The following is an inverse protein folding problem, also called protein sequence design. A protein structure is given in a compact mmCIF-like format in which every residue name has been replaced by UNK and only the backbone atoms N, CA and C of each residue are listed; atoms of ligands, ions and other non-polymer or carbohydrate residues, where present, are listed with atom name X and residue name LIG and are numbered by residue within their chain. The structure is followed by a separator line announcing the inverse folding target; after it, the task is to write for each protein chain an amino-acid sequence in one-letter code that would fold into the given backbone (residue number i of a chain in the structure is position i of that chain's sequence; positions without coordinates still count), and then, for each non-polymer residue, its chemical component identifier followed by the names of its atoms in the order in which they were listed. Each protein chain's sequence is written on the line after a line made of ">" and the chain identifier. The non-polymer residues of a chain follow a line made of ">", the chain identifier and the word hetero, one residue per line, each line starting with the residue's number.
data_IF_144250497015
#
_entry.id   IF_144250497015
#
_cell.length_a   1.000
_cell.length_b   1.000
_cell.length_c   1.000
_cell.angle_alpha   90.00
_cell.angle_beta   90.00
_cell.angle_gamma   90.00
#
_symmetry.space_group_name_H-M   'P 1'
#
loop_
_entity.id
_entity.type
_entity.pdbx_description
1 polymer ?
#
# COMPACT_ATOMS: atom_id res chain seq x y z
N UNK A 1 37.26 6.10 19.13
CA UNK A 1 36.06 6.29 18.36
C UNK A 1 35.24 5.14 17.93
N UNK A 2 34.81 4.40 18.63
CA UNK A 2 33.90 3.13 18.37
C UNK A 2 33.65 2.77 16.95
N UNK A 3 32.79 3.60 16.05
CA UNK A 3 32.14 3.55 14.74
C UNK A 3 33.04 4.47 13.83
N UNK A 4 34.10 4.81 14.48
CA UNK A 4 34.95 6.10 13.45
C UNK A 4 35.31 5.14 11.93
N UNK A 5 34.87 6.19 11.00
CA UNK A 5 34.74 6.10 9.37
C UNK A 5 33.75 4.89 9.09
N UNK A 6 32.90 4.43 9.93
CA UNK A 6 31.64 3.93 8.99
C UNK A 6 30.35 4.41 8.75
N UNK A 7 30.10 4.15 7.56
CA UNK A 7 28.86 4.91 7.36
C UNK A 7 27.91 3.44 7.32
N UNK A 8 26.80 3.83 8.01
CA UNK A 8 25.51 2.84 7.58
C UNK A 8 24.37 3.86 7.23
N UNK A 9 23.60 2.62 6.99
CA UNK A 9 22.39 3.34 6.39
C UNK A 9 21.37 2.32 7.28
N UNK A 10 19.77 2.80 7.70
CA UNK A 10 18.93 2.24 8.39
C UNK A 10 17.87 2.24 7.77
N UNK A 11 17.09 1.22 8.01
CA UNK A 11 15.62 0.29 7.56
C UNK A 11 14.63 -0.54 8.52
N UNK A 12 13.22 0.10 8.71
CA UNK A 12 12.75 -0.70 9.20
C UNK A 12 12.71 -0.82 10.85
N UNK A 13 13.56 0.31 11.70
CA UNK A 13 13.61 0.27 12.70
C UNK A 13 12.53 0.12 13.85
N UNK A 14 11.43 0.21 13.52
CA UNK A 14 9.77 0.63 14.05
C UNK A 14 9.70 -0.93 15.09
N UNK A 15 10.48 -1.59 15.01
CA UNK A 15 10.27 -2.91 16.52
C UNK A 15 11.36 -3.04 17.43
N UNK A 16 12.28 -2.15 16.44
CA UNK A 16 13.42 -2.08 18.01
C UNK A 16 13.58 -1.06 19.20
N UNK A 17 13.67 -1.72 20.80
CA UNK A 17 13.72 -1.06 21.72
C UNK A 17 13.57 0.47 21.72
N UNK A 18 15.05 1.13 20.38
CA UNK A 18 15.22 2.29 20.69
C UNK A 18 14.30 3.08 18.61
N UNK A 19 13.90 4.24 18.80
CA UNK A 19 13.44 4.94 17.41
C UNK A 19 14.54 4.92 16.66
N UNK A 20 14.39 4.93 15.29
CA UNK A 20 15.51 5.31 14.24
C UNK A 20 16.09 6.69 14.14
N UNK A 21 15.81 7.41 14.68
CA UNK A 21 16.23 8.87 14.98
C UNK A 21 17.34 8.81 16.35
N UNK A 22 17.12 8.22 17.57
CA UNK A 22 17.59 7.79 18.75
C UNK A 22 18.57 7.18 18.26
N UNK A 23 18.62 6.16 17.33
CA UNK A 23 20.20 4.90 17.04
C UNK A 23 21.04 6.00 16.05
N UNK A 24 20.15 6.77 15.34
CA UNK A 24 21.08 7.51 14.44
C UNK A 24 22.08 8.90 15.11
N UNK A 25 21.51 9.24 16.10
CA UNK A 25 22.02 10.55 17.47
C UNK A 25 22.94 9.21 18.01
N UNK A 26 23.27 8.25 18.49
CA UNK A 26 24.16 7.49 18.84
C UNK A 26 25.30 6.96 18.24
N UNK A 27 24.79 6.96 17.44
CA UNK A 27 26.06 6.20 15.59
C UNK A 27 26.59 7.42 15.29
N UNK A 28 26.21 9.04 15.37
CA UNK A 28 26.68 10.06 14.83
C UNK A 28 27.45 10.48 16.45
N UNK A 29 27.07 10.43 17.36
CA UNK A 29 27.65 10.74 18.85
C UNK A 29 29.23 9.71 18.81
N UNK A 30 29.52 8.51 18.49
CA UNK A 30 30.12 8.29 18.62
C UNK A 30 30.92 7.43 17.30
N UNK A 31 30.83 8.53 16.52
CA UNK A 31 31.72 9.05 15.05
C UNK A 31 31.47 8.29 13.85
N UNK A 32 30.42 7.89 13.99
CA UNK A 32 29.82 7.26 12.84
C UNK A 32 28.93 7.77 11.64
N UNK A 33 28.64 8.06 10.59
CA UNK A 33 27.93 8.62 9.52
C UNK A 33 26.86 7.43 9.54
N UNK A 34 25.58 8.47 9.20
CA UNK A 34 23.95 8.17 8.63
C UNK A 34 24.16 8.15 7.63
N UNK A 35 23.51 7.20 6.51
CA UNK A 35 23.24 7.77 4.89
C UNK A 35 21.74 7.14 4.97
N UNK A 36 20.56 8.15 4.87
CA UNK A 36 19.47 7.75 4.44
C UNK A 36 19.21 7.17 3.25
N UNK A 37 20.36 7.14 2.44
CA UNK A 37 19.81 6.29 1.20
C UNK A 37 21.30 5.36 1.01
N UNK A 38 20.54 3.72 0.50
CA UNK A 38 21.38 2.75 0.12
C UNK A 38 22.18 3.15 -1.17
N UNK A 39 23.87 3.09 -0.82
CA UNK A 39 24.62 3.43 -2.14
C UNK A 39 25.91 2.95 -1.59
N UNK A 40 26.65 2.36 -2.73
CA UNK A 40 27.75 1.96 -2.46
C UNK A 40 28.99 2.53 -1.59
N UNK A 41 28.89 3.46 -1.02
CA UNK A 41 29.72 4.05 -0.03
C UNK A 41 29.27 3.70 1.42
N UNK A 42 28.30 3.33 1.39
CA UNK A 42 27.23 2.76 2.98
C UNK A 42 28.63 1.26 3.27
N UNK A 43 29.19 1.10 4.20
CA UNK A 43 30.42 -0.02 4.53
C UNK A 43 28.52 -0.93 4.82
N UNK A 44 27.54 -0.90 5.43
CA UNK A 44 26.64 -1.93 6.50
C UNK A 44 25.16 -1.04 6.34
N UNK A 45 24.38 -2.02 6.16
CA UNK A 45 23.34 -1.72 6.22
C UNK A 45 22.45 -2.48 7.11
N UNK A 46 21.76 -1.61 8.72
CA UNK A 46 21.04 -1.81 9.39
C UNK A 46 19.93 -1.86 9.39
N UNK A 47 19.58 -3.17 9.24
CA UNK A 47 17.98 -4.13 8.67
C UNK A 47 17.49 -4.58 10.42
N UNK A 48 15.66 -4.25 10.71
CA UNK A 48 15.36 -5.08 11.51
C UNK A 48 14.90 -6.25 10.50
N UNK A 49 14.75 -7.55 11.74
CA UNK A 49 14.53 -9.14 10.99
C UNK A 49 13.69 -8.63 9.93
N UNK A 50 12.13 -7.90 10.66
CA UNK A 50 10.86 -7.83 9.82
C UNK A 50 11.41 -6.87 8.57
N UNK A 51 12.18 -6.24 8.47
CA UNK A 51 12.58 -5.54 7.10
C UNK A 51 13.31 -6.48 6.23
N UNK A 52 13.97 -7.40 6.77
CA UNK A 52 14.77 -8.44 5.80
C UNK A 52 13.72 -9.25 5.21
N UNK A 53 12.63 -10.14 6.10
CA UNK A 53 12.06 -10.69 5.52
C UNK A 53 10.86 -10.11 4.75
N UNK A 54 10.55 -8.87 4.88
CA UNK A 54 9.46 -8.54 3.71
C UNK A 54 10.51 -7.79 2.60
N UNK A 55 11.73 -8.31 2.88
CA UNK A 55 12.63 -7.78 1.41
C UNK A 55 12.19 -6.31 1.00
N UNK A 56 12.16 -5.52 2.12
CA UNK A 56 12.68 -3.88 1.46
C UNK A 56 13.36 -3.24 0.42
N UNK A 57 12.83 -2.27 -0.38
CA UNK A 57 13.96 -1.45 -1.43
C UNK A 57 15.37 -1.53 -0.70
N UNK A 58 15.62 -0.89 0.38
CA UNK A 58 16.77 -0.80 1.19
C UNK A 58 17.57 -2.42 0.97
N UNK A 59 17.25 -3.36 1.93
CA UNK A 59 17.48 -4.58 1.50
C UNK A 59 17.40 -5.04 -0.24
N UNK A 60 16.95 -4.96 -0.84
CA UNK A 60 17.14 -5.03 -1.79
C UNK A 60 18.21 -4.54 -2.75
N UNK A 61 18.17 -3.19 -2.18
CA UNK A 61 20.25 -2.60 -2.94
C UNK A 61 20.70 -2.68 -1.96
N UNK A 62 21.04 -3.13 -0.93
CA UNK A 62 22.32 -4.13 -0.67
C UNK A 62 22.50 -5.09 -0.91
N UNK A 63 21.86 -6.06 -1.32
CA UNK A 63 22.15 -7.02 -2.38
C UNK A 63 22.47 -7.02 -3.34
N UNK A 64 22.05 -5.41 -4.20
CA UNK A 64 22.72 -5.55 -5.38
C UNK A 64 24.24 -4.79 -4.86
N UNK A 65 24.21 -3.91 -4.12
CA UNK A 65 25.50 -3.74 -3.85
C UNK A 65 26.52 -4.45 -3.01
N UNK A 66 26.22 -6.01 -3.01
CA UNK A 66 26.97 -6.76 -2.04
C UNK A 66 27.42 -6.13 -0.71
N UNK A 67 26.54 -4.98 0.44
CA UNK A 67 26.39 -4.62 1.33
C UNK A 67 26.22 -6.05 2.39
N UNK A 68 26.35 -5.90 3.62
CA UNK A 68 26.27 -6.96 4.59
C UNK A 68 24.93 -6.07 5.14
N UNK A 69 23.89 -6.89 5.32
CA UNK A 69 23.10 -6.64 6.37
C UNK A 69 23.22 -7.03 8.03
N UNK A 70 23.34 -5.84 8.49
CA UNK A 70 23.17 -6.23 9.83
C UNK A 70 22.17 -6.22 10.76
N UNK A 71 21.94 -6.68 12.07
CA UNK A 71 20.81 -6.40 13.27
C UNK A 71 20.99 -5.40 14.21
N UNK A 72 20.18 -4.76 14.24
CA UNK A 72 20.28 -3.20 14.93
C UNK A 72 21.25 -3.40 16.67
N UNK A 73 21.23 -4.21 16.90
CA UNK A 73 22.45 -4.97 18.21
C UNK A 73 23.78 -4.42 17.98
N UNK A 74 24.02 -4.80 16.68
CA UNK A 74 25.55 -4.46 16.17
C UNK A 74 25.94 -3.17 16.76
N UNK A 75 25.07 -2.08 15.80
CA UNK A 75 25.58 -0.79 16.90
C UNK A 75 25.47 -0.36 18.06
N UNK A 76 24.90 -0.89 18.73
CA UNK A 76 24.88 -1.44 20.31
C UNK A 76 25.53 -1.46 20.86
N UNK A 77 25.90 -2.70 20.47
CA UNK A 77 26.62 -3.77 21.03
C UNK A 77 28.56 -3.31 20.55
N UNK A 78 28.12 -2.74 20.00
CA UNK A 78 29.77 -2.07 19.33
C UNK A 78 30.30 -0.98 20.05
N UNK A 79 28.90 0.05 20.21
CA UNK A 79 29.26 1.21 21.68
C UNK A 79 29.05 0.76 22.59
N UNK A 80 28.91 -0.47 23.54
CA UNK A 80 28.70 -0.90 24.48
C UNK A 80 30.16 -1.15 24.84
N UNK A 81 30.67 -2.18 23.75
CA UNK A 81 32.83 -1.95 23.80
C UNK A 81 32.96 -1.60 23.89
N UNK A 82 32.86 -0.09 23.11
CA UNK A 82 33.88 1.23 22.63
C UNK A 82 34.72 0.53 21.38
N UNK A 83 34.39 -0.51 20.82
CA UNK A 83 35.10 -1.14 19.59
C UNK A 83 34.15 -1.50 18.62
N UNK A 84 34.35 -1.58 16.79
CA UNK A 84 33.88 -2.65 16.07
C UNK A 84 34.26 -4.15 16.41
N UNK A 85 32.51 -4.59 16.46
CA UNK A 85 32.46 -5.92 16.81
C UNK A 85 32.62 -6.77 15.52
N UNK A 86 32.38 -7.99 15.18
CA UNK A 86 32.80 -8.43 14.39
C UNK A 86 31.34 -8.60 13.52
N UNK A 87 30.95 -8.11 12.32
CA UNK A 87 30.09 -7.66 11.33
C UNK A 87 29.55 -9.31 11.45
N UNK A 88 30.00 -10.26 11.11
CA UNK A 88 30.46 -11.85 10.70
C UNK A 88 29.08 -11.92 12.07
N UNK A 89 29.12 -12.19 12.82
CA UNK A 89 28.39 -12.66 14.65
C UNK A 89 26.67 -11.78 14.38
N UNK A 90 26.54 -11.18 13.65
CA UNK A 90 25.53 -10.02 13.49
C UNK A 90 24.78 -9.67 12.27
N UNK A 91 25.17 -10.68 11.35
CA UNK A 91 24.35 -10.69 10.31
C UNK A 91 23.05 -11.31 9.85
N UNK A 92 21.93 -10.19 9.58
CA UNK A 92 20.78 -10.37 9.87
C UNK A 92 20.17 -11.71 8.52
N UNK A 93 20.52 -13.20 9.15
CA UNK A 93 20.40 -14.40 8.79
C UNK A 93 18.82 -14.01 8.15
N UNK A 94 18.09 -14.36 7.24
CA UNK A 94 16.89 -14.59 7.00
C UNK A 94 16.58 -15.94 7.85
N UNK A 95 15.98 -15.65 9.13
CA UNK A 95 15.36 -16.66 10.31
C UNK A 95 14.41 -17.16 9.59
N UNK A 96 14.56 -18.21 9.31
CA UNK A 96 13.46 -19.48 8.79
C UNK A 96 12.33 -18.84 9.83
N UNK A 97 10.93 -18.46 9.20
CA UNK A 97 9.42 -17.27 9.99
C UNK A 97 9.51 -18.82 10.90
N UNK A 98 9.00 -18.42 12.24
CA UNK A 98 8.25 -19.09 12.49
C UNK A 98 6.86 -18.67 11.90
N UNK A 99 6.02 -19.96 11.34
CA UNK A 99 4.74 -19.78 10.79
C UNK A 99 3.79 -19.30 11.79
N UNK A 100 3.76 -17.72 11.77
CA UNK A 100 2.49 -16.92 12.89
C UNK A 100 1.67 -17.33 11.09
N UNK A 101 0.27 -18.25 12.02
CA UNK A 101 -0.63 -18.30 10.90
C UNK A 101 -1.53 -16.56 10.63
N UNK A 102 -1.40 -16.75 9.36
CA UNK A 102 -2.21 -15.33 8.45
C UNK A 102 -3.34 -15.29 9.68
N UNK A 103 -3.36 -14.68 10.70
CA UNK A 103 -4.64 -14.02 10.86
C UNK A 103 -5.82 -13.61 9.89
N UNK A 104 -6.80 -14.02 9.66
CA UNK A 104 -7.97 -13.59 8.41
C UNK A 104 -8.31 -12.46 9.26
N UNK A 105 -7.63 -11.36 8.60
CA UNK A 105 -8.11 -9.93 9.45
C UNK A 105 -9.79 -9.52 9.67
N UNK A 106 -10.35 -9.62 10.91
CA UNK A 106 -11.71 -9.43 11.02
C UNK A 106 -12.58 -8.91 9.99
N UNK A 107 -13.61 -9.56 9.38
CA UNK A 107 -14.45 -8.51 8.69
C UNK A 107 -15.27 -7.51 9.67
N UNK A 108 -14.33 -6.14 9.40
CA UNK A 108 -15.26 -4.85 9.68
C UNK A 108 -16.24 -4.84 9.75
N UNK A 109 -17.53 -5.30 10.13
CA UNK A 109 -18.79 -5.26 10.31
C UNK A 109 -18.91 -3.74 10.65
N UNK A 110 -19.10 -2.85 9.66
CA UNK A 110 -20.17 -1.34 9.97
C UNK A 110 -19.59 -0.25 9.19
N UNK A 111 -18.50 -0.55 8.48
CA UNK A 111 -18.72 0.30 7.43
C UNK A 111 -19.71 0.47 6.23
N UNK A 112 -20.55 1.31 6.66
CA UNK A 112 -21.88 1.51 5.44
C UNK A 112 -21.29 1.45 4.47
N UNK A 113 -22.40 0.60 3.34
CA UNK A 113 -22.02 0.39 2.03
C UNK A 113 -21.53 1.70 0.95
N UNK A 114 -21.31 3.02 1.64
CA UNK A 114 -20.68 3.94 0.68
C UNK A 114 -19.61 4.06 0.52
N UNK A 115 -18.70 3.26 1.83
CA UNK A 115 -17.05 2.93 1.08
C UNK A 115 -16.95 2.42 0.31
N UNK A 116 -17.68 2.10 -0.93
CA UNK A 116 -17.97 1.10 -2.07
C UNK A 116 -16.38 1.02 -2.58
N UNK A 117 -15.42 -0.17 -2.42
CA UNK A 117 -14.36 -0.23 -3.18
C UNK A 117 -14.05 0.12 -4.68
N UNK A 118 -13.39 1.19 -4.47
CA UNK A 118 -13.28 2.30 -5.43
C UNK A 118 -11.91 2.04 -6.30
N UNK A 119 -12.12 0.89 -7.56
CA UNK A 119 -10.72 0.71 -8.23
C UNK A 119 -10.60 2.24 -8.91
N UNK A 120 -9.11 2.56 -8.82
CA UNK A 120 -8.68 3.44 -9.27
C UNK A 120 -6.86 3.32 -10.12
N UNK A 121 -6.66 3.94 -10.50
CA UNK A 121 -5.59 3.88 -11.19
C UNK A 121 -4.10 5.27 -10.34
N UNK A 122 -2.95 4.52 -10.08
CA UNK A 122 -2.10 5.33 -9.48
C UNK A 122 -1.54 5.54 -10.65
N UNK A 123 -0.77 6.66 -10.83
CA UNK A 123 0.80 6.86 -11.73
C UNK A 123 2.18 6.78 -10.84
N UNK A 124 2.82 5.47 -11.03
CA UNK A 124 4.03 5.13 -11.20
C UNK A 124 5.07 5.18 -11.31
N UNK A 125 5.84 6.11 -10.80
CA UNK A 125 7.43 5.78 -12.06
C UNK A 125 8.15 4.97 -12.10
N UNK A 126 7.98 4.46 -12.68
CA UNK A 126 8.71 2.66 -13.01
C UNK A 126 10.14 3.40 -13.62
N UNK A 127 11.38 2.52 -12.93
CA UNK A 127 12.94 2.88 -13.17
C UNK A 127 13.39 2.34 -14.31
N UNK A 128 13.63 2.81 -15.70
CA UNK A 128 14.62 2.43 -16.88
C UNK A 128 13.90 1.95 -18.00
N UNK A 129 13.55 2.91 -18.86
CA UNK A 129 13.14 4.57 -19.00
C UNK A 129 12.13 4.95 -17.64
N UNK A 130 12.30 5.91 -17.11
CA UNK A 130 11.58 6.28 -16.12
C UNK A 130 10.11 7.21 -17.16
N UNK A 131 9.23 5.76 -16.90
CA UNK A 131 8.17 6.36 -17.85
C UNK A 131 6.76 6.18 -16.67
N UNK A 132 5.73 7.26 -16.86
CA UNK A 132 4.70 7.28 -15.83
C UNK A 132 3.73 5.86 -16.20
N UNK A 133 3.71 5.11 -15.12
CA UNK A 133 2.55 4.25 -15.67
C UNK A 133 1.58 4.37 -15.03
N UNK A 134 0.38 3.87 -15.50
CA UNK A 134 -1.11 3.70 -14.64
C UNK A 134 -1.30 2.37 -13.98
N UNK A 135 -0.76 2.47 -12.78
CA UNK A 135 -1.40 1.20 -12.34
C UNK A 135 -2.61 0.97 -11.35
N UNK A 136 -2.86 -0.60 -11.51
CA UNK A 136 -4.87 -0.48 -10.92
C UNK A 136 -4.35 -0.65 -9.23
N UNK A 137 -5.42 0.07 -8.79
CA UNK A 137 -5.11 0.00 -7.19
C UNK A 137 -6.29 0.18 -6.67
N UNK A 138 -6.60 -0.17 -5.64
CA UNK A 138 -7.88 -0.71 -4.79
C UNK A 138 -8.21 -0.14 -3.53
N UNK A 139 -8.75 0.94 -3.32
CA UNK A 139 -8.93 1.68 -2.05
C UNK A 139 -10.27 0.90 -1.20
N UNK A 140 -9.05 0.57 -0.41
CA UNK A 140 -9.89 -0.81 0.92
C UNK A 140 -10.36 0.46 2.32
N UNK A 141 -11.04 0.02 2.81
CA UNK A 141 -11.45 1.18 4.09
C UNK A 141 -10.73 2.12 4.57
N UNK A 142 -11.36 3.17 4.89
CA UNK A 142 -10.69 4.05 6.53
C UNK A 142 -9.88 3.43 7.70
N UNK A 143 -8.66 3.83 7.64
CA UNK A 143 -8.21 2.92 8.67
C UNK A 143 -8.62 3.82 10.04
N UNK A 144 -8.72 2.99 11.42
CA UNK A 144 -8.91 3.23 12.25
C UNK A 144 -7.80 4.21 12.90
N UNK A 145 -8.49 5.29 13.89
CA UNK A 145 -7.84 6.48 14.31
C UNK A 145 -6.98 7.23 13.42
N UNK A 146 -7.38 7.53 12.22
CA UNK A 146 -7.14 8.81 11.04
C UNK A 146 -8.20 9.28 9.87
N UNK A 147 -8.86 10.42 10.61
CA UNK A 147 -10.14 10.32 9.39
C UNK A 147 -9.83 10.70 7.91
N UNK A 148 -8.57 10.45 7.81
CA UNK A 148 -7.83 10.77 6.01
C UNK A 148 -6.68 9.74 5.70
N UNK A 149 -6.58 8.12 6.42
CA UNK A 149 -6.19 7.44 5.93
C UNK A 149 -6.85 6.57 5.13
N UNK A 150 -6.61 5.61 3.98
CA UNK A 150 -7.51 4.86 3.87
C UNK A 150 -6.05 3.98 3.27
N UNK A 151 -7.16 1.97 3.70
CA UNK A 151 -5.78 1.14 2.82
C UNK A 151 -5.68 1.08 1.45
N UNK A 152 -4.82 0.90 0.48
CA UNK A 152 -4.66 0.69 -0.39
C UNK A 152 -4.06 -0.53 -0.77
N UNK A 153 -4.18 -1.03 -2.11
CA UNK A 153 -3.62 -2.24 -2.62
C UNK A 153 -3.87 -2.42 -3.63
N UNK A 154 -2.21 -2.55 -4.23
CA UNK A 154 -1.79 -2.05 -5.68
C UNK A 154 -1.58 -3.76 -6.40
N UNK A 155 -2.50 -4.03 -7.59
CA UNK A 155 -2.72 -4.77 -8.48
C UNK A 155 -1.31 -5.94 -8.42
N UNK A 156 -1.20 -7.01 -8.58
CA UNK A 156 -0.02 -7.90 -8.75
C UNK A 156 0.47 -7.37 -9.82
N UNK A 157 1.69 -7.21 -10.49
CA UNK A 157 2.77 -6.69 -11.27
C UNK A 157 3.67 -7.98 -11.33
N UNK A 158 3.29 -9.16 -12.42
CA UNK A 158 4.10 -10.14 -12.26
C UNK A 158 5.52 -9.78 -13.24
N UNK A 159 5.63 -8.78 -14.16
CA UNK A 159 6.96 -8.53 -14.60
C UNK A 159 7.65 -8.02 -13.85
N UNK A 160 7.66 -7.40 -12.50
CA UNK A 160 8.69 -6.81 -11.71
C UNK A 160 8.73 -8.15 -10.39
N UNK A 161 8.40 -9.13 -10.28
CA UNK A 161 8.15 -9.82 -8.93
C UNK A 161 7.08 -9.38 -7.87
N UNK A 162 6.33 -9.08 -8.16
CA UNK A 162 5.55 -8.42 -7.32
C UNK A 162 4.34 -9.18 -7.91
N UNK A 163 4.21 -10.94 -7.54
CA UNK A 163 3.39 -12.12 -7.40
C UNK A 163 2.85 -11.85 -6.49
N UNK A 164 2.93 -10.59 -5.41
CA UNK A 164 1.54 -10.93 -4.33
C UNK A 164 1.04 -9.46 -4.65
N UNK A 165 -0.42 -9.00 -4.08
CA UNK A 165 -0.97 -7.41 -4.05
C UNK A 165 -0.13 -6.88 -2.59
N UNK A 166 0.28 -5.21 -3.50
CA UNK A 166 1.28 -4.59 -2.19
C UNK A 166 0.17 -3.73 -1.58
N UNK A 167 -0.08 -4.01 -0.36
CA UNK A 167 -0.71 -3.27 0.72
C UNK A 167 0.07 -1.99 0.71
N UNK A 168 -0.56 -0.90 0.92
CA UNK A 168 0.31 0.26 0.75
C UNK A 168 -1.30 1.09 1.69
N UNK A 169 -0.58 2.43 2.63
CA UNK A 169 -1.51 3.22 2.74
C UNK A 169 -1.72 4.55 2.38
N UNK A 170 -3.23 5.03 1.87
CA UNK A 170 -2.62 6.53 1.29
C UNK A 170 -3.54 7.71 1.90
N UNK A 171 -3.18 8.87 1.50
CA UNK A 171 -3.66 10.45 1.94
C UNK A 171 -4.83 10.62 1.03
N UNK A 172 -5.45 11.21 0.83
CA UNK A 172 -6.03 11.87 -1.11
C UNK A 172 -5.60 13.40 -0.40
N UNK A 173 -5.63 14.21 -1.22
CA UNK A 173 -4.87 15.82 -0.98
C UNK A 173 -6.32 16.34 -0.71
N UNK A 174 -6.54 16.82 0.07
CA UNK A 174 -7.57 18.09 0.91
C UNK A 174 -7.56 18.78 -0.53
N UNK A 175 -9.05 19.46 -0.99
CA UNK A 175 -9.57 20.01 -2.16
C UNK A 175 -9.86 19.41 -3.64
N UNK A 176 -9.56 18.37 -3.24
CA UNK A 176 -10.42 17.80 -4.50
C UNK A 176 -9.39 17.08 -5.70
N UNK A 177 -7.91 17.34 -5.40
CA UNK A 177 -6.82 17.11 -6.33
C UNK A 177 -6.99 15.68 -6.51
N UNK A 178 -6.51 15.44 -7.95
CA UNK A 178 -6.02 14.23 -8.20
C UNK A 178 -4.60 13.44 -8.12
N UNK A 179 -4.20 13.75 -7.01
CA UNK A 179 -3.44 13.39 -5.90
C UNK A 179 -3.41 12.50 -4.66
N UNK A 180 -2.78 11.47 -4.44
CA UNK A 180 -2.49 10.90 -3.16
C UNK A 180 -1.36 11.00 -2.58
N UNK A 181 -1.33 10.89 -1.51
CA UNK A 181 0.10 10.49 -0.79
C UNK A 181 0.19 8.99 -0.47
N UNK A 182 0.97 8.49 -1.11
CA UNK A 182 1.39 6.79 -0.55
C UNK A 182 2.12 6.54 0.35
N UNK A 183 2.12 6.49 1.38
CA UNK A 183 2.56 6.43 3.05
C UNK A 183 3.69 5.66 3.17
N UNK A 184 3.84 4.49 2.13
CA UNK A 184 4.99 3.84 2.56
C UNK A 184 6.66 3.95 1.42
N UNK A 185 5.97 4.48 0.36
CA UNK A 185 6.78 5.11 -0.10
C UNK A 185 7.22 6.78 -0.22
N UNK A 186 6.36 7.35 0.55
CA UNK A 186 6.50 8.29 1.03
C UNK A 186 6.38 9.67 -0.13
N UNK A 187 5.71 9.82 -1.31
CA UNK A 187 5.81 10.03 -2.23
C UNK A 187 3.93 10.56 -2.84
N UNK A 188 3.89 11.73 -3.34
CA UNK A 188 2.82 12.57 -4.00
C UNK A 188 2.72 11.49 -5.38
N UNK A 189 1.45 10.62 -5.57
CA UNK A 189 1.34 10.20 -6.78
C UNK A 189 -0.25 10.67 -7.56
N UNK A 190 -0.39 11.13 -8.68
CA UNK A 190 -1.49 11.49 -9.52
C UNK A 190 -2.05 10.04 -9.72
N UNK A 191 -3.62 10.01 -9.47
CA UNK A 191 -4.54 8.90 -9.45
C UNK A 191 -5.84 9.55 -10.21
N UNK A 192 -6.50 8.41 -10.57
CA UNK A 192 -7.46 8.88 -11.36
C UNK A 192 -8.85 7.24 -11.32
N UNK A 193 -10.14 7.54 -11.03
CA UNK A 193 -10.62 6.55 -11.42
C UNK A 193 -10.68 5.90 -12.67
N UNK A 194 -10.77 4.74 -12.62
CA UNK A 194 -10.92 3.98 -13.77
C UNK A 194 -12.34 3.91 -14.05
N UNK A 195 -13.28 4.51 -14.56
CA UNK A 195 -14.72 4.46 -15.27
C UNK A 195 -14.47 3.05 -16.19
N UNK A 196 -15.49 1.99 -15.77
CA UNK A 196 -15.51 0.99 -16.21
C UNK A 196 -15.98 1.47 -17.89
N UNK A 197 -15.01 1.55 -19.08
CA UNK A 197 -16.31 1.43 -20.01
C UNK A 197 -15.80 -0.02 -20.27
N UNK A 198 -17.56 -0.46 -20.25
CA UNK A 198 -17.69 -1.50 -20.55
C UNK A 198 -18.35 -3.02 -19.18
N UNK A 199 -18.96 -1.95 -18.43
CA UNK A 199 -20.49 -3.15 -18.21
C UNK A 199 -21.24 -3.23 -19.71
N UNK A 200 -20.91 -4.14 -20.51
CA UNK A 200 -22.11 -4.15 -21.70
C UNK A 200 -23.52 -3.54 -21.20
N UNK A 201 -23.88 -2.59 -21.79
CA UNK A 201 -25.15 -2.58 -20.85
C UNK A 201 -25.93 -3.66 -21.13
N UNK A 202 -27.17 -4.35 -20.64
CA UNK A 202 -27.86 -5.37 -20.69
C UNK A 202 -28.26 -5.41 -21.89
N UNK A 203 -28.22 -5.90 -22.67
CA UNK A 203 -29.42 -6.00 -23.95
C UNK A 203 -30.77 -5.44 -23.52
N UNK A 204 -31.18 -4.11 -23.93
CA UNK A 204 -32.56 -3.51 -24.03
C UNK A 204 -33.14 -5.04 -23.79
N UNK A 205 -33.82 -5.95 -23.20
CA UNK A 205 -35.04 -6.54 -23.60
C UNK A 205 -35.91 -5.84 -24.58
N UNK A 206 -35.75 -6.10 -25.73
CA UNK A 206 -36.67 -6.29 -26.72
C UNK A 206 -37.96 -6.98 -25.75
N UNK A 207 -39.15 -5.96 -25.88
CA UNK A 207 -40.05 -6.18 -25.17
C UNK A 207 -40.85 -7.15 -26.78
N UNK A 208 -40.45 -8.09 -26.57
CA UNK A 208 -41.36 -8.87 -27.74
C UNK A 208 -42.78 -8.59 -27.60
N UNK A 209 -43.45 -7.75 -28.51
CA UNK A 209 -44.68 -7.61 -28.34
C UNK A 209 -45.65 -8.73 -28.26
N UNK A 210 -45.30 -9.23 -26.99
CA UNK A 210 -46.85 -10.64 -26.84
C UNK A 210 -47.71 -9.49 -27.40
N UNK A 211 -48.47 -10.85 -27.96
CA UNK A 211 -49.71 -10.80 -28.30
C UNK A 211 -51.01 -9.97 -27.50
N UNK A 212 -51.26 -9.05 -27.48
CA UNK A 212 -52.33 -8.75 -26.51
C UNK A 212 -53.75 -9.59 -26.61
N UNK A 213 -53.77 -10.21 -25.34
CA UNK A 213 -54.81 -11.61 -25.68
C UNK A 213 -56.14 -10.35 -25.24
N UNK A 214 -57.42 -10.58 -26.17
CA UNK A 214 -58.54 -10.10 -26.23
C UNK A 214 -59.53 -10.17 -24.93
N UNK A 215 -58.43 -10.88 -23.49
CA UNK A 215 -59.30 -10.38 -21.94
C UNK A 215 -59.29 -8.99 -21.46
N UNK A 216 -57.95 -8.21 -22.41
CA UNK A 216 -57.73 -6.99 -21.24
C UNK A 216 -58.39 -5.92 -22.24
N UNK A 217 -59.24 -5.67 -23.32
CA UNK A 217 -60.00 -4.81 -23.71
C UNK A 217 -60.61 -4.40 -23.70
N UNK A 218 -61.38 -5.14 -22.49
CA UNK A 218 -62.85 -5.06 -21.69
C UNK A 218 -62.83 -4.23 -20.48
N UNK A 219 -61.75 -4.53 -19.63
CA UNK A 219 -61.67 -3.31 -17.78
C UNK A 219 -60.96 -2.34 -18.46
N UNK A 220 -60.55 -1.84 -19.61
CA UNK A 220 -60.63 -0.12 -19.99
C UNK A 220 -61.42 0.62 -20.01
N UNK A 221 -62.88 0.03 -20.79
CA UNK A 221 -64.08 0.83 -20.98
C UNK A 221 -65.11 1.08 -20.02
N UNK A 222 -65.08 -0.09 -18.50
CA UNK A 222 -65.57 -0.08 -17.58
C UNK A 222 -65.38 1.75 -16.75
N UNK A 223 -64.17 2.06 -17.03
CA UNK A 223 -63.34 3.01 -15.75
C UNK A 223 -63.58 4.23 -16.64
N UNK A 224 -63.76 4.36 -17.87
CA UNK A 224 -64.27 5.83 -18.85
C UNK A 224 -65.36 6.53 -18.45
N UNK A 225 -66.70 5.46 -18.09
CA UNK A 225 -67.99 5.90 -17.90
C UNK A 225 -68.17 6.47 -15.93
N UNK A 226 -67.64 6.40 -15.45
CA UNK A 226 -67.36 6.70 -13.84
C UNK A 226 -66.52 8.23 -13.56
N UNK A 227 -66.13 8.87 -14.82
CA UNK A 227 -65.51 10.26 -14.26
C UNK A 227 -66.48 11.47 -14.78
N UNK A 228 -67.08 11.23 -15.70
CA UNK A 228 -68.31 12.43 -16.40
C UNK A 228 -69.73 12.64 -15.87
N UNK A 229 -69.30 12.23 -14.23
CA UNK A 229 -71.00 12.59 -13.67
C UNK A 229 -70.61 13.02 -12.49
N UNK A 230 -69.54 13.16 -12.01
CA UNK A 230 -69.56 14.76 -10.84
C UNK A 230 -69.01 16.05 -11.18
N UNK A 231 -69.23 16.24 -12.20
CA UNK A 231 -69.14 17.73 -12.37
C UNK A 231 -70.07 18.18 -13.68
N UNK A 232 -71.26 18.88 -13.18
CA UNK A 232 -72.40 19.73 -13.58
C UNK A 232 -73.86 18.35 -13.78
#
# INVERSE_FOLDING_TARGET
>A
MALASLEFALTGLSAASLSQKELSALIVQHGGRVSNLVHRRVDYLLASPLAVQRNTQAVRKAAKHSLPVLRPSYALDSIAAARPLDPADYLAHPAPAPAAPAAPAPPCRGARLRDAIRRLEVCVEMAAPPSPVWWAATRGARLAGSPRRYALTYARLPSRGYEQPTPSQCVFKPGGGRWLWDAEEEVWRRWRTRRQRGAARPPRRVATRGRWSARDAFCRRARRLRVLHRRN
#
